data_IF_717775480211
#
_entry.id   IF_717775480211
#
_cell.length_a   1.000
_cell.length_b   1.000
_cell.length_c   1.000
_cell.angle_alpha   90.00
_cell.angle_beta   90.00
_cell.angle_gamma   90.00
#
_symmetry.space_group_name_H-M   'P 1'
#
loop_
_entity.id
_entity.type
_entity.pdbx_description
1 polymer ?
#
# COMPACT_ATOMS: atom_id res chain seq x y z
N UNK A 1 5.60 29.38 -2.00
CA UNK A 1 5.15 28.09 -3.03
C UNK A 1 5.47 27.06 -2.16
N UNK A 2 4.75 26.25 -1.30
CA UNK A 2 5.08 24.90 -0.98
C UNK A 2 5.39 24.12 -2.46
N UNK A 3 6.43 23.73 -2.76
CA UNK A 3 6.91 22.61 -3.55
C UNK A 3 6.56 21.76 -3.21
N UNK A 4 5.42 20.64 -4.18
CA UNK A 4 5.10 19.46 -3.32
C UNK A 4 5.66 18.33 -3.23
N UNK A 5 6.16 17.75 -2.46
CA UNK A 5 7.23 16.62 -1.94
C UNK A 5 6.98 16.05 -3.38
N UNK A 6 8.28 15.19 -3.79
CA UNK A 6 8.16 14.63 -4.69
C UNK A 6 7.50 13.46 -4.94
N UNK A 7 7.51 12.66 -3.92
CA UNK A 7 6.29 11.64 -3.53
C UNK A 7 4.80 11.88 -4.69
N UNK A 8 4.58 13.34 -4.65
CA UNK A 8 2.71 13.51 -5.10
C UNK A 8 3.56 13.65 -6.42
N UNK A 9 4.33 13.53 -7.50
CA UNK A 9 4.45 13.09 -8.76
C UNK A 9 3.59 11.77 -9.31
N UNK A 10 2.94 12.43 -10.34
CA UNK A 10 2.12 11.20 -10.95
C UNK A 10 3.10 10.12 -10.98
N UNK A 11 4.19 10.45 -11.56
CA UNK A 11 5.27 9.52 -12.41
C UNK A 11 6.29 8.96 -10.95
N UNK A 12 6.56 9.76 -9.78
CA UNK A 12 7.09 9.46 -8.60
C UNK A 12 7.00 7.78 -8.64
N UNK A 13 8.14 7.08 -8.28
CA UNK A 13 8.37 5.13 -8.03
C UNK A 13 7.58 5.59 -6.06
N UNK A 14 6.52 4.59 -5.95
CA UNK A 14 6.28 4.22 -4.85
C UNK A 14 6.92 2.66 -4.42
N UNK A 15 7.28 2.44 -3.35
CA UNK A 15 7.79 1.53 -2.46
C UNK A 15 6.76 0.82 -1.51
N UNK A 16 6.53 -0.29 -2.27
CA UNK A 16 5.76 -1.68 -1.60
C UNK A 16 6.52 -2.13 -0.43
N UNK A 17 6.27 -2.63 0.85
CA UNK A 17 6.96 -3.48 1.46
C UNK A 17 5.66 -4.53 2.19
N UNK A 18 5.66 -5.71 2.70
CA UNK A 18 4.84 -6.85 3.10
C UNK A 18 4.47 -6.62 4.14
N UNK A 19 3.01 -6.69 4.39
CA UNK A 19 2.24 -6.33 5.67
C UNK A 19 2.86 -6.97 7.09
N UNK A 20 3.48 -8.57 6.62
CA UNK A 20 3.84 -9.11 7.59
C UNK A 20 5.35 -9.29 7.59
N UNK A 21 6.16 -8.41 6.90
CA UNK A 21 8.19 -8.51 6.97
C UNK A 21 8.68 -8.24 8.37
N UNK A 22 9.45 -8.73 8.27
CA UNK A 22 9.87 -9.17 9.77
C UNK A 22 10.99 -7.87 10.08
N UNK A 23 11.16 -7.50 9.28
CA UNK A 23 11.93 -5.85 9.48
C UNK A 23 10.34 -4.68 10.03
N UNK A 24 9.12 -4.53 9.69
CA UNK A 24 8.40 -3.89 10.79
C UNK A 24 7.85 -3.89 11.68
N UNK A 25 8.46 -2.32 12.61
CA UNK A 25 7.56 -2.45 13.73
C UNK A 25 6.39 -2.49 13.73
N UNK A 26 5.71 -3.70 14.37
CA UNK A 26 4.51 -4.01 14.28
C UNK A 26 3.96 -3.48 15.35
N UNK A 27 4.92 -3.13 16.20
CA UNK A 27 4.82 -2.79 17.92
C UNK A 27 4.19 -1.27 18.24
N UNK A 28 4.76 -0.46 17.18
CA UNK A 28 4.74 0.81 17.03
C UNK A 28 3.96 0.88 16.70
N UNK A 29 3.27 0.64 15.05
CA UNK A 29 1.95 0.55 14.29
C UNK A 29 0.94 0.50 15.24
N UNK A 30 0.95 -1.42 16.20
CA UNK A 30 -0.24 -0.96 16.83
C UNK A 30 -0.84 -0.01 17.84
N UNK A 31 0.84 0.08 18.74
CA UNK A 31 0.29 1.20 20.02
C UNK A 31 -0.37 2.67 18.58
N UNK A 32 0.19 2.88 17.81
CA UNK A 32 -0.53 4.44 17.00
C UNK A 32 -1.78 4.15 16.89
N UNK A 33 -2.51 3.13 16.43
CA UNK A 33 -3.86 2.52 16.07
C UNK A 33 -4.21 2.88 17.47
N UNK A 34 -3.82 1.95 18.23
CA UNK A 34 -4.70 2.44 19.98
C UNK A 34 -4.68 3.85 20.37
N UNK A 35 -3.52 4.43 19.91
CA UNK A 35 -3.81 5.95 20.27
C UNK A 35 -5.12 6.64 19.52
N UNK A 36 -4.64 6.53 18.19
CA UNK A 36 -6.09 6.74 17.35
C UNK A 36 -7.24 6.22 18.21
N UNK A 37 -7.57 4.75 18.65
CA UNK A 37 -8.79 4.59 19.05
C UNK A 37 -9.42 4.99 20.41
N UNK A 38 -8.14 5.86 20.94
CA UNK A 38 -8.49 6.36 22.27
C UNK A 38 -9.05 7.24 21.87
N UNK A 39 -8.37 8.53 20.71
CA UNK A 39 -8.91 9.48 20.43
C UNK A 39 -10.45 9.75 19.91
N UNK A 40 -10.49 8.81 18.80
CA UNK A 40 -11.61 8.33 18.47
C UNK A 40 -12.69 8.41 19.54
N UNK A 41 -12.46 7.46 20.31
CA UNK A 41 -13.68 7.49 21.51
C UNK A 41 -13.96 8.65 22.32
N UNK A 42 -12.73 9.58 22.30
CA UNK A 42 -12.95 10.59 23.36
C UNK A 42 -14.06 11.72 22.40
N UNK A 43 -13.79 11.28 21.19
CA UNK A 43 -14.16 12.90 20.10
C UNK A 43 -15.71 12.30 19.89
N UNK A 44 -15.96 10.79 20.05
CA UNK A 44 -17.60 10.29 19.41
C UNK A 44 -18.19 10.82 20.82
N UNK A 45 -17.54 10.51 22.31
CA UNK A 45 -18.26 11.22 23.51
C UNK A 45 -18.62 12.78 23.57
N UNK A 46 -17.72 13.36 22.52
CA UNK A 46 -18.07 14.45 22.36
C UNK A 46 -19.13 14.42 21.39
N UNK A 47 -19.66 13.92 20.12
CA UNK A 47 -20.55 14.25 19.44
C UNK A 47 -21.76 13.81 20.33
N UNK A 48 -21.75 12.77 21.15
CA UNK A 48 -22.93 12.40 22.25
C UNK A 48 -23.37 13.83 22.56
N UNK A 49 -22.64 14.12 23.46
CA UNK A 49 -22.62 15.38 24.27
C UNK A 49 -22.82 16.61 23.51
N UNK A 50 -22.76 17.52 22.42
CA UNK A 50 -22.61 18.35 21.08
C UNK A 50 -24.43 17.91 20.63
N UNK A 51 -25.02 16.79 20.14
CA UNK A 51 -26.10 16.45 20.29
C UNK A 51 -26.87 16.55 21.05
N UNK A 52 -26.94 16.75 22.37
CA UNK A 52 -27.92 16.72 23.35
C UNK A 52 -28.15 18.33 23.65
N UNK A 53 -26.83 18.97 23.00
CA UNK A 53 -27.11 20.43 23.50
C UNK A 53 -27.46 20.94 22.49
N UNK A 54 -27.97 20.40 20.88
CA UNK A 54 -28.58 21.20 19.90
C UNK A 54 -27.38 21.74 18.69
N UNK A 55 -26.37 21.05 18.73
CA UNK A 55 -24.61 22.15 18.70
C UNK A 55 -24.64 21.42 17.41
N UNK A 56 -25.61 21.71 15.95
CA UNK A 56 -25.50 20.86 14.99
C UNK A 56 -24.14 21.41 14.10
N UNK A 57 -23.63 22.36 14.55
CA UNK A 57 -22.33 22.50 13.38
C UNK A 57 -21.05 22.24 13.77
N UNK A 58 -21.11 22.23 15.37
CA UNK A 58 -20.34 21.45 16.05
C UNK A 58 -20.08 19.61 15.79
N UNK A 59 -21.00 19.27 15.96
CA UNK A 59 -21.35 17.86 15.60
C UNK A 59 -20.65 17.38 14.36
N UNK A 60 -20.92 18.06 13.52
CA UNK A 60 -20.69 17.86 11.73
C UNK A 60 -18.84 17.55 11.64
N UNK A 61 -18.51 18.85 12.28
CA UNK A 61 -16.86 18.86 12.33
C UNK A 61 -16.38 17.43 13.44
N UNK A 62 -16.62 17.81 14.28
CA UNK A 62 -16.69 16.46 14.98
C UNK A 62 -16.88 14.92 14.36
N UNK A 63 -17.52 14.80 13.55
CA UNK A 63 -18.09 13.90 12.84
C UNK A 63 -16.77 13.16 11.76
N UNK A 64 -16.29 14.31 11.38
CA UNK A 64 -15.02 14.22 10.14
C UNK A 64 -13.90 14.32 10.94
N UNK A 65 -13.52 14.78 12.25
CA UNK A 65 -12.44 14.49 13.06
C UNK A 65 -12.74 13.30 13.43
N UNK A 66 -13.83 12.34 14.09
CA UNK A 66 -13.93 10.61 14.33
C UNK A 66 -13.70 10.09 13.17
N UNK A 67 -13.96 10.25 11.88
CA UNK A 67 -13.70 9.91 10.86
C UNK A 67 -11.84 9.67 10.49
N UNK A 68 -11.28 10.87 10.77
CA UNK A 68 -9.75 11.17 10.32
C UNK A 68 -9.47 10.04 11.64
N UNK A 69 -10.11 10.00 13.18
CA UNK A 69 -9.15 9.18 13.80
C UNK A 69 -9.52 7.89 13.60
N UNK A 70 -10.49 7.44 12.82
CA UNK A 70 -10.47 6.35 12.97
C UNK A 70 -8.95 5.31 12.43
N UNK A 71 -8.78 3.94 13.02
CA UNK A 71 -7.81 3.56 13.22
C UNK A 71 -7.63 3.16 11.51
N UNK A 72 -8.75 2.39 11.14
CA UNK A 72 -8.78 2.33 9.89
C UNK A 72 -8.38 2.91 8.75
N UNK A 73 -7.91 3.96 8.90
CA UNK A 73 -7.51 5.32 8.31
C UNK A 73 -6.09 5.64 8.68
N UNK A 74 -5.42 4.42 9.21
CA UNK A 74 -3.80 4.62 9.83
C UNK A 74 -3.09 4.58 8.30
N UNK A 75 -2.59 5.09 8.23
CA UNK A 75 -1.23 5.48 7.05
C UNK A 75 -0.93 3.93 6.44
N UNK A 76 -0.40 2.81 7.58
CA UNK A 76 0.07 1.48 6.91
C UNK A 76 -1.11 0.80 6.30
N UNK A 77 -2.54 1.15 6.98
CA UNK A 77 -3.53 0.43 6.68
C UNK A 77 -3.86 0.84 4.75
N UNK A 78 -4.13 2.27 4.74
CA UNK A 78 -4.45 2.71 3.87
C UNK A 78 -3.62 2.48 2.93
N UNK A 79 -1.95 2.38 2.77
CA UNK A 79 -1.03 1.86 1.95
C UNK A 79 -1.41 0.34 1.93
N UNK A 80 -1.90 -0.33 2.99
CA UNK A 80 -1.79 -1.98 2.63
C UNK A 80 -2.76 -2.37 1.94
N UNK A 81 -3.90 -1.82 1.76
CA UNK A 81 -4.92 -1.52 0.97
C UNK A 81 -5.20 -0.97 -0.70
N UNK A 82 -3.47 -0.06 -0.57
CA UNK A 82 -3.60 0.02 -1.90
C UNK A 82 -4.32 1.41 -2.08
N UNK A 83 -4.70 1.91 -1.05
CA UNK A 83 -5.64 3.76 -1.06
C UNK A 83 -4.25 4.92 -1.29
N UNK A 84 -3.03 4.33 -0.69
CA UNK A 84 -2.23 5.65 -0.53
C UNK A 84 -0.88 5.12 -1.07
N UNK A 85 0.34 5.89 -1.18
CA UNK A 85 1.93 5.58 -1.07
C UNK A 85 2.27 5.22 -0.41
N UNK A 86 3.11 4.74 -0.26
CA UNK A 86 4.39 4.28 0.78
C UNK A 86 5.25 5.66 1.34
N UNK A 87 5.39 5.87 1.91
CA UNK A 87 6.23 7.68 1.91
C UNK A 87 7.43 7.32 3.01
N UNK A 88 8.44 6.39 2.06
CA UNK A 88 9.71 5.82 3.22
C UNK A 88 10.51 7.15 4.11
N UNK A 89 10.18 8.29 3.67
CA UNK A 89 10.86 9.76 4.13
C UNK A 89 10.30 10.32 5.27
N UNK A 90 8.64 10.05 5.09
CA UNK A 90 8.00 10.16 6.18
C UNK A 90 7.58 9.24 7.19
N UNK A 91 7.54 8.28 6.97
CA UNK A 91 7.66 6.87 7.98
C UNK A 91 8.22 6.11 7.95
N UNK A 92 9.55 6.77 8.43
CA UNK A 92 10.55 6.88 8.11
C UNK A 92 11.18 6.18 9.64
N UNK A 93 10.20 6.27 10.87
CA UNK A 93 9.94 6.15 12.21
C UNK A 93 9.60 4.88 12.56
N UNK A 94 9.10 4.01 12.02
CA UNK A 94 8.55 2.73 11.57
C UNK A 94 9.32 1.58 11.04
N UNK A 95 10.09 2.01 10.54
CA UNK A 95 11.29 1.05 9.37
C UNK A 95 12.02 0.82 10.28
N UNK A 96 13.42 2.32 10.80
CA UNK A 96 14.08 2.80 11.15
C UNK A 96 14.71 1.92 12.18
N UNK A 97 14.12 0.81 13.09
CA UNK A 97 14.41 0.99 14.66
C UNK A 97 15.21 -0.64 14.66
N UNK A 98 14.91 -1.47 13.69
CA UNK A 98 15.79 -2.82 14.32
C UNK A 98 15.89 -3.43 13.32
N UNK A 99 16.88 -4.53 13.18
CA UNK A 99 17.54 -5.14 11.60
C UNK A 99 16.77 -6.70 11.60
N UNK A 100 16.18 -6.64 10.29
CA UNK A 100 16.99 -6.26 9.25
C UNK A 100 16.46 -5.60 8.59
N UNK A 101 16.62 -4.48 7.51
CA UNK A 101 15.82 -3.72 7.11
C UNK A 101 14.70 -4.50 6.08
N UNK A 102 13.47 -3.75 6.24
CA UNK A 102 12.17 -4.71 5.88
C UNK A 102 12.62 -4.46 4.17
N UNK A 103 12.27 -5.65 3.15
CA UNK A 103 12.83 -6.05 1.80
C UNK A 103 11.74 -4.72 1.58
N UNK A 104 12.09 -3.95 0.06
CA UNK A 104 10.33 -3.32 0.09
C UNK A 104 11.24 -3.20 -1.21
N UNK A 105 9.98 -3.44 -2.47
CA UNK A 105 9.63 -3.25 -3.99
C UNK A 105 9.26 -1.86 -4.09
N UNK A 106 10.36 -1.12 -5.12
CA UNK A 106 10.21 -0.29 -5.92
C UNK A 106 9.63 -0.63 -7.09
N UNK A 107 8.35 0.03 -6.92
CA UNK A 107 7.26 0.28 -8.15
C UNK A 107 7.05 1.31 -9.12
N UNK A 108 6.69 0.75 -10.32
CA UNK A 108 6.84 2.00 -11.49
C UNK A 108 5.40 1.99 -11.84
N UNK A 109 5.12 3.55 -12.31
CA UNK A 109 3.37 3.97 -12.83
C UNK A 109 3.56 2.60 -13.98
N UNK A 110 2.49 1.98 -14.19
CA UNK A 110 2.16 1.71 -15.91
C UNK A 110 1.28 2.44 -16.47
N UNK A 111 1.95 2.63 -17.56
CA UNK A 111 1.40 2.97 -19.23
C UNK A 111 -0.14 2.62 -19.09
N UNK A 112 -0.94 3.40 -19.64
CA UNK A 112 -2.40 3.47 -19.59
C UNK A 112 -2.81 1.93 -20.52
N UNK A 113 -1.89 1.64 -21.83
CA UNK A 113 -2.05 0.06 -22.31
C UNK A 113 -1.55 -0.84 -21.14
N UNK A 114 -0.19 -0.83 -20.64
CA UNK A 114 -0.33 -2.03 -20.15
C UNK A 114 -1.35 -2.36 -18.58
N UNK A 115 -1.62 -0.87 -18.56
CA UNK A 115 -2.77 -0.94 -17.46
C UNK A 115 -3.88 -2.09 -17.66
N UNK A 116 -4.39 -1.21 -19.05
CA UNK A 116 -5.38 -2.31 -19.56
C UNK A 116 -4.94 -3.52 -19.91
N UNK A 117 -3.90 -3.66 -20.37
CA UNK A 117 -3.75 -5.47 -20.26
C UNK A 117 -3.83 -6.44 -19.15
N UNK A 118 -3.30 -5.75 -17.54
CA UNK A 118 -3.02 -6.57 -16.75
C UNK A 118 -4.50 -6.41 -15.98
N UNK A 119 -5.56 -5.53 -16.29
CA UNK A 119 -7.23 -5.47 -15.89
C UNK A 119 -7.78 -6.57 -16.29
N UNK A 120 -7.06 -6.94 -17.97
CA UNK A 120 -8.17 -7.97 -18.70
C UNK A 120 -7.62 -8.71 -18.36
N UNK A 121 -6.78 -9.43 -18.12
CA UNK A 121 -6.06 -10.47 -17.69
C UNK A 121 -6.91 -11.15 -16.18
N UNK A 122 -6.87 -10.31 -15.38
CA UNK A 122 -7.53 -9.86 -14.10
C UNK A 122 -8.92 -10.14 -14.19
N UNK A 123 -9.98 -9.53 -15.28
CA UNK A 123 -10.90 -9.62 -15.34
C UNK A 123 -11.46 -11.24 -15.88
N UNK A 124 -10.38 -11.82 -16.66
CA UNK A 124 -10.62 -13.39 -16.88
C UNK A 124 -10.03 -14.34 -16.38
N UNK A 125 -9.59 -13.85 -15.17
CA UNK A 125 -9.50 -14.77 -13.84
C UNK A 125 -10.44 -15.04 -13.08
N UNK A 126 -11.24 -13.71 -12.77
CA UNK A 126 -12.37 -14.12 -12.39
C UNK A 126 -13.70 -14.50 -12.83
N UNK A 127 -13.89 -14.15 -14.38
CA UNK A 127 -14.63 -14.88 -15.22
C UNK A 127 -14.63 -16.83 -14.80
N UNK A 128 -13.69 -17.37 -14.71
CA UNK A 128 -13.02 -18.46 -14.89
C UNK A 128 -12.62 -19.34 -13.55
N UNK A 129 -14.09 -19.96 -12.93
CA UNK A 129 -14.28 -20.26 -11.62
C UNK A 129 -13.81 -22.05 -12.17
N UNK A 130 -12.45 -22.52 -12.18
CA UNK A 130 -11.87 -23.60 -12.72
C UNK A 130 -10.73 -24.43 -12.39
N UNK A 131 -9.85 -23.12 -13.58
CA UNK A 131 -8.60 -23.82 -13.45
C UNK A 131 -7.51 -22.71 -13.53
N UNK A 132 -7.51 -21.64 -12.73
CA UNK A 132 -7.10 -20.26 -12.71
C UNK A 132 -5.66 -20.32 -12.63
N UNK A 133 -4.74 -21.50 -11.74
CA UNK A 133 -3.55 -21.58 -11.51
C UNK A 133 -2.20 -21.03 -12.72
N UNK A 134 -2.90 -21.36 -13.87
CA UNK A 134 -1.89 -21.18 -15.30
C UNK A 134 -1.92 -19.71 -15.54
N UNK A 135 -3.52 -19.12 -15.16
CA UNK A 135 -3.71 -17.72 -15.43
C UNK A 135 -3.01 -16.36 -14.14
N UNK A 136 -3.38 -17.12 -13.22
CA UNK A 136 -2.87 -16.45 -11.64
C UNK A 136 -1.50 -16.56 -12.19
N UNK A 137 -0.64 -17.36 -12.50
CA UNK A 137 1.09 -17.51 -12.37
C UNK A 137 1.13 -16.93 -13.35
N UNK A 138 0.55 -16.47 -14.76
CA UNK A 138 0.85 -15.76 -16.22
C UNK A 138 0.03 -13.99 -15.47
N UNK A 139 -0.75 -13.75 -15.04
CA UNK A 139 -1.15 -12.67 -14.62
C UNK A 139 -0.01 -12.08 -13.78
N UNK A 140 0.56 -12.54 -12.46
CA UNK A 140 1.38 -12.00 -11.23
C UNK A 140 2.89 -11.94 -11.67
N UNK A 141 2.98 -12.55 -13.18
CA UNK A 141 4.61 -12.76 -13.67
C UNK A 141 4.24 -11.54 -14.37
N UNK A 142 3.32 -11.23 -15.15
CA UNK A 142 3.07 -10.00 -16.25
C UNK A 142 3.17 -8.50 -15.01
N UNK A 143 2.84 -8.71 -14.18
CA UNK A 143 1.96 -7.47 -12.97
C UNK A 143 3.50 -7.18 -12.53
N UNK A 144 4.20 -8.24 -11.94
CA UNK A 144 5.81 -8.04 -11.29
C UNK A 144 6.36 -7.62 -12.47
N UNK A 145 6.44 -7.79 -13.28
CA UNK A 145 7.73 -7.83 -14.77
C UNK A 145 7.09 -6.31 -15.20
N UNK A 146 6.10 -5.77 -15.13
CA UNK A 146 5.61 -4.43 -15.88
C UNK A 146 5.51 -3.48 -14.55
N UNK A 147 5.56 -4.34 -12.89
CA UNK A 147 5.19 -2.66 -12.54
C UNK A 147 6.70 -2.96 -11.02
N UNK A 148 7.45 -3.77 -11.26
CA UNK A 148 8.70 -3.93 -10.47
C UNK A 148 9.71 -3.14 -11.30
N UNK A 149 9.89 -1.63 -10.68
CA UNK A 149 11.11 -1.56 -10.67
C UNK A 149 12.61 -1.60 -10.04
N UNK A 150 12.26 -2.41 -8.75
CA UNK A 150 13.51 -2.45 -8.22
C UNK A 150 13.56 -3.36 -7.19
N UNK A 151 14.23 -3.84 -6.09
CA UNK A 151 13.91 -4.16 -4.84
C UNK A 151 15.63 -3.67 -3.92
N UNK A 152 14.22 -3.08 -2.73
CA UNK A 152 15.86 -2.73 -1.94
C UNK A 152 15.63 -3.49 -0.61
N UNK A 153 16.90 -3.34 -0.08
CA UNK A 153 17.10 -3.95 1.25
C UNK A 153 17.30 -5.52 1.69
N UNK A 154 16.95 -6.32 0.53
CA UNK A 154 16.59 -8.08 0.48
C UNK A 154 18.17 -8.37 0.74
N UNK A 155 18.21 -8.75 2.07
CA UNK A 155 19.50 -9.87 2.21
C UNK A 155 19.60 -11.15 1.09
N UNK A 156 20.37 -11.54 0.33
CA UNK A 156 20.58 -12.55 -0.59
C UNK A 156 19.81 -12.09 -2.16
N UNK A 157 18.89 -11.21 -1.96
CA UNK A 157 18.28 -10.85 -3.57
C UNK A 157 19.39 -9.86 -4.45
N UNK A 158 20.37 -10.79 -4.65
CA UNK A 158 21.47 -10.04 -5.73
C UNK A 158 21.03 -9.34 -6.85
N UNK A 159 19.85 -8.69 -7.12
CA UNK A 159 19.04 -7.81 -8.20
C UNK A 159 19.69 -6.34 -8.34
N UNK A 160 20.80 -6.79 -8.88
CA UNK A 160 21.38 -5.43 -8.88
C UNK A 160 21.13 -4.60 -10.54
N UNK A 161 20.71 -4.97 -11.48
CA UNK A 161 19.86 -4.89 -13.13
C UNK A 161 18.71 -5.23 -13.27
N UNK A 162 17.69 -4.10 -12.97
CA UNK A 162 16.03 -4.26 -13.21
C UNK A 162 15.78 -4.49 -14.08
N UNK A 163 15.76 -5.10 -15.46
CA UNK A 163 15.63 -4.67 -16.87
C UNK A 163 14.50 -6.16 -17.07
N UNK A 164 14.33 -7.10 -16.79
CA UNK A 164 13.80 -8.46 -16.47
C UNK A 164 13.69 -9.09 -15.49
N UNK A 165 12.87 -9.33 -14.16
CA UNK A 165 13.01 -10.19 -13.58
C UNK A 165 12.47 -11.92 -14.07
N UNK A 166 13.37 -12.73 -13.88
CA UNK A 166 13.67 -14.06 -14.56
C UNK A 166 12.41 -14.79 -13.74
N UNK A 167 12.20 -16.02 -14.91
CA UNK A 167 10.95 -16.65 -13.51
C UNK A 167 12.20 -17.77 -12.02
N UNK A 168 13.61 -17.89 -12.29
CA UNK A 168 13.89 -18.02 -11.61
C UNK A 168 14.05 -17.14 -10.46
N UNK A 169 13.64 -15.87 -9.99
CA UNK A 169 13.74 -14.71 -9.37
C UNK A 169 12.20 -15.11 -8.73
N UNK A 170 11.78 -15.33 -9.32
CA UNK A 170 10.50 -15.05 -9.15
C UNK A 170 9.88 -16.68 -8.18
N UNK A 171 10.71 -18.04 -8.89
CA UNK A 171 10.48 -19.06 -7.68
C UNK A 171 11.39 -18.99 -6.66
N UNK A 172 12.48 -17.69 -6.53
CA UNK A 172 13.16 -17.29 -5.11
C UNK A 172 11.63 -16.89 -4.34
N UNK A 173 11.29 -16.00 -4.97
CA UNK A 173 10.09 -14.76 -4.10
C UNK A 173 8.98 -16.00 -3.61
N UNK A 174 8.54 -16.71 -4.10
CA UNK A 174 7.49 -17.90 -3.40
C UNK A 174 8.19 -18.34 -2.76
N UNK A 175 9.61 -19.03 -2.73
CA UNK A 175 10.02 -20.04 -1.47
C UNK A 175 10.23 -18.85 -0.18
N UNK A 176 10.22 -17.74 -0.29
CA UNK A 176 10.54 -16.45 0.72
C UNK A 176 9.17 -16.73 1.03
N UNK A 177 8.18 -16.73 0.59
CA UNK A 177 6.72 -16.45 0.81
C UNK A 177 5.98 -16.62 -0.25
N UNK A 178 4.80 -18.04 0.04
CA UNK A 178 4.37 -18.39 -0.96
C UNK A 178 2.87 -17.14 -1.88
N UNK A 179 2.53 -16.73 -0.65
CA UNK A 179 1.78 -16.13 -1.46
C UNK A 179 2.43 -14.39 -2.03
N UNK A 180 3.47 -13.97 -1.47
CA UNK A 180 4.04 -12.92 -2.18
C UNK A 180 3.99 -12.31 -3.52
N UNK A 181 4.51 -13.32 -4.65
CA UNK A 181 4.32 -12.73 -5.81
C UNK A 181 2.37 -12.52 -5.84
N UNK A 182 1.81 -12.61 -5.64
CA UNK A 182 -0.06 -12.71 -6.32
C UNK A 182 0.22 -11.04 -4.90
N UNK A 183 0.53 -11.27 -3.89
CA UNK A 183 0.51 -9.91 -3.36
C UNK A 183 1.05 -8.52 -3.90
N UNK A 184 2.43 -8.95 -4.09
CA UNK A 184 2.80 -7.86 -5.09
C UNK A 184 2.29 -7.42 -6.81
N UNK A 185 1.60 -8.29 -7.39
CA UNK A 185 1.23 -8.35 -8.12
C UNK A 185 -0.17 -7.47 -8.08
N UNK A 186 -0.74 -7.82 -7.20
CA UNK A 186 -2.41 -6.89 -6.61
C UNK A 186 -1.65 -5.65 -5.74
N UNK A 187 -0.62 -5.14 -5.49
CA UNK A 187 0.43 -4.13 -5.11
C UNK A 187 0.78 -3.59 -6.67
N UNK A 188 0.93 -3.83 -7.12
CA UNK A 188 1.24 -3.18 -8.88
C UNK A 188 0.17 -2.84 -9.44
N UNK A 189 -1.16 -3.45 -9.50
CA UNK A 189 -2.27 -3.10 -9.84
C UNK A 189 -3.20 -1.94 -9.04
N UNK A 190 -2.82 -2.24 -7.68
CA UNK A 190 -3.04 -1.07 -6.83
C UNK A 190 -2.25 0.25 -7.52
N UNK A 191 -0.86 0.50 -6.92
CA UNK A 191 -0.42 1.25 -7.29
C UNK A 191 -0.70 1.72 -8.82
N UNK A 192 -1.17 1.30 -9.89
CA UNK A 192 -1.43 1.35 -11.21
C UNK A 192 -2.63 2.62 -11.48
N UNK A 193 -3.65 1.83 -10.19
CA UNK A 193 -5.05 3.23 -10.31
C UNK A 193 -4.35 4.57 -9.86
N UNK A 194 -5.38 5.01 -10.71
CA UNK A 194 -5.54 6.30 -11.24
C UNK A 194 -5.54 6.91 -9.63
N UNK A 195 -4.79 7.84 -9.57
CA UNK A 195 -5.02 8.84 -8.15
C UNK A 195 -6.55 9.05 -7.93
N UNK A 196 -6.80 9.34 -6.76
CA UNK A 196 -8.15 9.15 -5.92
C UNK A 196 -8.06 11.10 -6.33
N UNK A 197 -9.07 11.75 -6.31
CA UNK A 197 -9.15 13.51 -6.58
C UNK A 197 -8.91 14.06 -5.65
N UNK A 198 -8.75 13.85 -3.99
CA UNK A 198 -7.79 13.99 -2.90
C UNK A 198 -6.37 14.03 -2.96
N UNK A 199 -5.83 12.59 -3.76
CA UNK A 199 -4.49 12.96 -3.99
C UNK A 199 -3.75 13.50 -4.98
N UNK A 200 -4.55 14.02 -5.63
CA UNK A 200 -4.29 15.01 -6.94
C UNK A 200 -4.01 16.67 -6.44
N UNK A 201 -4.50 16.82 -5.72
CA UNK A 201 -4.41 18.04 -4.90
C UNK A 201 -3.55 18.40 -3.71
N UNK A 202 -3.29 17.17 -2.45
CA UNK A 202 -2.80 17.53 -1.81
C UNK A 202 -0.83 17.44 -2.38
#
# INVERSE_FOLDING_TARGET
MLTRPPQHAIDAEGRWIFRDDPGIDHRTIDLEKREMESRQAETLERIATAREKGEHHEVAVLEALAEDQDPRNHRWDAYTRGETRFDVDADDGAIRSLAPKATMFVLRRLSRPQFRALAGELQSIHAKDGNTAKLERKFTLNAIRAGVKGVENGEGLGINNFSELTDADLDVLEEIHEALPMALALAVFNFSKGLLHAEKKR
#
